data_IF_627059588563
#
_entry.id   IF_627059588563
#
_cell.length_a   1.000
_cell.length_b   1.000
_cell.length_c   1.000
_cell.angle_alpha   90.00
_cell.angle_beta   90.00
_cell.angle_gamma   90.00
#
_symmetry.space_group_name_H-M   'P 1'
#
loop_
_entity.id
_entity.type
_entity.pdbx_description
1 polymer ?
#
# COMPACT_ATOMS: atom_id res chain seq x y z
N UNK A 1 -11.87 8.95 9.79
CA UNK A 1 -11.71 7.57 8.74
C UNK A 1 -11.03 6.69 9.22
N UNK A 2 -11.60 5.37 9.65
CA UNK A 2 -10.39 4.24 9.82
C UNK A 2 -11.00 3.49 8.99
N UNK A 3 -9.55 2.73 8.44
CA UNK A 3 -9.15 2.53 7.07
C UNK A 3 -9.07 0.80 7.09
N UNK A 4 -9.89 -0.12 6.47
CA UNK A 4 -9.68 -1.42 7.04
C UNK A 4 -8.00 -1.65 6.20
N UNK A 5 -7.54 -2.17 7.04
CA UNK A 5 -6.14 -3.03 6.14
C UNK A 5 -6.55 -4.18 5.18
N UNK A 6 -5.50 -4.09 4.23
CA UNK A 6 -5.38 -5.29 3.29
C UNK A 6 -4.46 -6.48 3.74
N UNK A 7 -5.06 -7.34 3.70
CA UNK A 7 -4.28 -8.61 4.73
C UNK A 7 -4.55 -10.05 3.47
N UNK A 8 -5.42 -9.81 2.19
CA UNK A 8 -4.95 -10.84 0.95
C UNK A 8 -4.71 -10.65 -0.06
N UNK A 9 -4.03 -11.40 -1.03
CA UNK A 9 -3.40 -11.04 -2.59
C UNK A 9 -5.05 -10.57 -3.31
N UNK A 10 -5.95 -10.93 -2.98
CA UNK A 10 -6.93 -11.24 -3.96
C UNK A 10 -7.14 -9.64 -3.90
N UNK A 11 -7.09 -9.01 -2.48
CA UNK A 11 -7.79 -7.47 -2.26
C UNK A 11 -6.58 -6.26 -2.68
N UNK A 12 -4.99 -6.68 -2.72
CA UNK A 12 -4.16 -5.93 -3.12
C UNK A 12 -4.85 -6.25 -4.57
N UNK A 13 -4.67 -7.42 -5.41
CA UNK A 13 -4.85 -7.37 -7.05
C UNK A 13 -5.83 -6.40 -7.11
N UNK A 14 -7.19 -6.25 -6.62
CA UNK A 14 -8.05 -5.42 -6.77
C UNK A 14 -8.18 -3.58 -6.60
N UNK A 15 -7.18 -3.46 -5.90
CA UNK A 15 -6.32 -1.91 -5.75
C UNK A 15 -5.80 -1.40 -7.27
N UNK A 16 -6.14 -0.08 -7.37
CA UNK A 16 -5.65 0.98 -8.12
C UNK A 16 -4.20 0.80 -8.26
N UNK A 17 -3.65 0.67 -9.11
CA UNK A 17 -2.00 0.63 -8.84
C UNK A 17 -1.64 2.31 -8.62
N UNK A 18 -2.13 3.45 -9.81
CA UNK A 18 -1.77 4.30 -9.55
C UNK A 18 -2.05 4.91 -7.88
N UNK A 19 -3.43 4.81 -7.75
CA UNK A 19 -4.15 5.38 -6.51
C UNK A 19 -2.63 4.57 -5.28
N UNK A 20 -2.31 3.45 -5.37
CA UNK A 20 -1.08 3.25 -4.37
C UNK A 20 0.07 3.67 -4.54
N UNK A 21 0.58 3.86 -6.11
CA UNK A 21 1.66 5.13 -6.00
C UNK A 21 1.36 6.24 -5.56
N UNK A 22 0.47 6.65 -5.98
CA UNK A 22 0.22 8.19 -5.60
C UNK A 22 -0.07 8.43 -4.06
N UNK A 23 -0.38 7.25 -3.18
CA UNK A 23 -0.21 7.11 -1.68
C UNK A 23 1.05 6.98 -1.25
N UNK A 24 1.66 6.17 -1.79
CA UNK A 24 3.34 5.59 -1.21
C UNK A 24 4.12 6.89 -1.67
N UNK A 25 3.64 7.78 -2.63
CA UNK A 25 4.60 9.23 -3.22
C UNK A 25 4.39 10.04 -2.03
N UNK A 26 3.11 10.32 -1.03
CA UNK A 26 2.66 10.91 -0.49
C UNK A 26 3.31 10.49 1.55
N UNK A 27 3.10 9.30 1.30
CA UNK A 27 3.81 8.38 2.55
C UNK A 27 5.15 8.83 2.87
N UNK A 28 6.09 8.54 1.56
CA UNK A 28 7.31 9.15 1.60
C UNK A 28 7.93 10.38 2.09
N UNK A 29 6.90 11.49 2.02
CA UNK A 29 6.88 12.97 2.48
C UNK A 29 6.34 13.17 3.66
N UNK A 30 5.26 12.02 4.03
CA UNK A 30 4.31 12.44 5.29
C UNK A 30 3.53 13.74 4.88
N UNK A 31 3.48 13.56 3.62
CA UNK A 31 1.91 14.69 2.67
C UNK A 31 0.98 13.84 2.58
N UNK A 32 0.16 13.68 3.91
CA UNK A 32 -1.43 12.99 3.31
C UNK A 32 -2.38 14.08 2.45
N UNK A 33 -2.96 13.35 2.02
CA UNK A 33 -3.90 14.19 1.19
C UNK A 33 -5.51 13.69 2.27
N UNK A 34 -6.16 14.19 2.78
CA UNK A 34 -7.16 13.87 3.80
C UNK A 34 -8.60 13.40 2.61
N UNK A 35 -8.31 14.37 1.36
CA UNK A 35 -9.69 14.02 0.28
C UNK A 35 -9.74 12.47 0.00
N UNK A 36 -8.86 11.94 -0.38
CA UNK A 36 -8.68 10.89 -0.45
C UNK A 36 -9.53 9.64 0.50
N UNK A 37 -10.36 9.10 -0.58
CA UNK A 37 -11.21 7.84 0.17
C UNK A 37 -10.87 6.48 -0.16
N UNK A 38 -9.80 6.59 -1.39
CA UNK A 38 -9.18 5.20 -2.14
C UNK A 38 -8.60 4.22 -0.93
N UNK A 39 -8.83 3.21 -0.70
CA UNK A 39 -8.29 1.94 -0.10
C UNK A 39 -6.42 2.03 -1.03
N UNK A 40 -6.79 2.35 -2.04
CA UNK A 40 -4.78 1.79 -2.68
C UNK A 40 -4.17 3.01 -2.27
N UNK A 41 -4.81 4.33 -2.33
CA UNK A 41 -3.97 5.92 -1.77
C UNK A 41 -3.32 5.47 -0.26
N UNK A 42 -4.20 4.81 0.48
CA UNK A 42 -3.85 4.51 2.01
C UNK A 42 -3.20 3.50 2.31
N UNK A 43 -3.41 2.90 1.71
CA UNK A 43 -2.68 1.36 1.46
C UNK A 43 -0.79 1.85 1.27
N UNK A 44 -0.99 2.70 0.15
CA UNK A 44 0.81 3.19 -0.56
C UNK A 44 1.01 4.16 0.63
N UNK A 45 0.27 4.90 1.18
CA UNK A 45 0.40 5.80 2.31
C UNK A 45 1.11 4.96 3.07
N UNK A 46 0.38 3.85 3.70
CA UNK A 46 0.99 3.58 4.89
C UNK A 46 2.79 2.46 4.85
N UNK A 47 2.58 1.95 3.55
CA UNK A 47 4.16 1.68 3.17
C UNK A 47 4.98 1.94 2.91
N UNK A 48 4.89 3.45 2.76
CA UNK A 48 5.95 5.14 2.67
C UNK A 48 5.77 5.31 3.62
N UNK A 49 5.14 5.47 4.91
CA UNK A 49 5.52 5.51 6.30
C UNK A 49 6.65 4.23 6.96
N UNK A 50 6.20 3.22 7.03
CA UNK A 50 7.21 2.24 7.35
C UNK A 50 8.53 2.02 6.89
N UNK A 51 8.36 2.13 5.23
CA UNK A 51 10.04 2.18 4.75
C UNK A 51 10.93 3.72 4.93
N UNK A 52 10.01 4.41 5.11
CA UNK A 52 10.76 5.66 6.24
C UNK A 52 10.89 6.07 7.73
N UNK A 53 10.69 4.87 7.57
CA UNK A 53 10.46 4.09 10.08
C UNK A 53 10.04 4.97 10.26
N UNK A 54 9.09 5.77 9.53
CA UNK A 54 7.82 6.60 10.62
C UNK A 54 7.14 6.12 11.69
N UNK A 55 6.47 4.43 10.58
CA UNK A 55 5.36 3.92 11.50
C UNK A 55 6.46 2.33 11.60
N UNK A 56 6.11 1.61 12.67
CA UNK A 56 6.26 -0.11 12.50
C UNK A 56 5.49 -0.54 12.03
N UNK A 57 6.04 -1.59 11.04
CA UNK A 57 5.35 -2.26 10.62
C UNK A 57 4.12 -3.23 11.12
N UNK A 58 2.68 -3.24 10.99
CA UNK A 58 1.76 -3.24 11.65
C UNK A 58 1.83 -4.88 11.19
N UNK A 59 1.27 -6.12 12.15
CA UNK A 59 0.67 -7.74 11.48
C UNK A 59 -0.19 -7.86 10.77
N UNK A 60 -0.79 -6.92 10.48
CA UNK A 60 -2.01 -7.06 8.93
C UNK A 60 -0.74 -6.85 8.03
N UNK A 61 0.05 -6.01 8.02
CA UNK A 61 1.04 -5.45 6.99
C UNK A 61 1.99 -6.94 6.77
N UNK A 62 2.72 -7.56 7.86
CA UNK A 62 3.38 -9.06 7.97
C UNK A 62 2.73 -10.04 7.63
N UNK A 63 1.22 -10.04 7.79
CA UNK A 63 0.23 -11.25 7.15
C UNK A 63 0.34 -10.87 5.17
N UNK A 64 -0.31 -9.82 4.77
CA UNK A 64 0.10 -9.62 3.36
C UNK A 64 1.54 -10.13 2.81
N UNK A 65 2.29 -9.42 3.49
CA UNK A 65 3.78 -9.76 2.91
C UNK A 65 3.93 -11.26 2.69
N UNK A 66 3.41 -12.08 4.22
CA UNK A 66 3.87 -12.77 3.59
C UNK A 66 2.68 -13.98 2.69
N UNK A 67 1.36 -13.75 2.56
CA UNK A 67 0.77 -13.96 1.66
C UNK A 67 1.19 -13.95 0.16
N UNK A 68 1.67 -12.66 0.29
CA UNK A 68 2.37 -12.49 -1.63
C UNK A 68 3.49 -13.54 -1.62
N UNK A 69 4.48 -13.40 -0.36
CA UNK A 69 5.27 -14.58 -0.80
C UNK A 69 5.15 -15.94 -1.06
N UNK A 70 3.67 -16.28 -0.48
CA UNK A 70 3.29 -17.94 -0.59
C UNK A 70 2.49 -17.81 -2.21
N UNK A 71 2.16 -16.69 -2.30
CA UNK A 71 1.93 -17.08 -3.15
C UNK A 71 2.41 -16.84 -4.79
N UNK A 72 3.72 -16.04 -4.83
CA UNK A 72 4.46 -15.72 -5.90
C UNK A 72 3.93 -14.94 -6.57
N UNK A 73 2.56 -13.93 -6.46
CA UNK A 73 2.26 -12.72 -7.03
C UNK A 73 2.14 -11.48 -6.51
N UNK A 74 3.42 -10.70 -7.51
CA UNK A 74 4.01 -9.53 -7.18
C UNK A 74 3.08 -8.89 -8.00
N UNK A 75 2.80 -7.77 -7.75
CA UNK A 75 1.98 -6.43 -8.05
C UNK A 75 3.33 -5.62 -8.87
N UNK A 76 3.41 -5.59 -9.75
CA UNK A 76 4.41 -4.60 -10.32
C UNK A 76 4.10 -3.20 -10.36
N UNK A 77 4.19 -2.33 -9.13
CA UNK A 77 3.77 -1.04 -8.94
C UNK A 77 4.66 0.38 -9.84
N UNK A 78 5.95 -0.41 -10.64
CA UNK A 78 6.35 0.60 -11.59
C UNK A 78 6.75 -0.24 -12.81
N UNK A 79 6.05 -0.83 -13.20
CA UNK A 79 6.42 -1.03 -14.73
C UNK A 79 6.40 0.16 -15.66
N UNK A 80 6.60 0.55 -16.53
CA UNK A 80 6.70 1.29 -17.73
C UNK A 80 5.39 2.15 -17.68
N UNK A 81 6.10 3.65 -17.79
CA UNK A 81 5.14 4.63 -18.72
C UNK A 81 5.56 3.95 -20.32
N UNK A 82 4.64 4.49 -20.66
CA UNK A 82 4.54 3.85 -22.37
C UNK A 82 4.11 5.77 -22.48
#
# INVERSE_FOLDING_TARGET
MTFKAITTVAALNALDQDQIVAGYRAGLRNEPDYTQRDQGYWHGYMNGQVDTRRMPISPEQQQLCQAVIDSGEFKNMFAERH
#
